data_IF_482326109591
#
_entry.id   IF_482326109591
#
_cell.length_a   1.000
_cell.length_b   1.000
_cell.length_c   1.000
_cell.angle_alpha   90.00
_cell.angle_beta   90.00
_cell.angle_gamma   90.00
#
_symmetry.space_group_name_H-M   'P 1'
#
loop_
_entity.id
_entity.type
_entity.pdbx_description
1 polymer ?
#
# COMPACT_ATOMS: atom_id res chain seq x y z
N UNK A 1 -5.00 8.89 -19.31
CA UNK A 1 -4.81 7.92 -19.08
C UNK A 1 -4.70 8.13 -17.74
N UNK A 2 -4.47 7.40 -17.02
CA UNK A 2 -4.61 7.07 -15.19
C UNK A 2 -3.88 7.01 -14.39
N UNK A 3 -3.18 8.23 -15.08
CA UNK A 3 -1.63 8.57 -13.80
C UNK A 3 -2.05 9.70 -13.19
N UNK A 4 -1.73 9.78 -11.68
CA UNK A 4 -2.10 10.82 -11.11
C UNK A 4 -0.72 11.83 -10.55
N UNK A 5 -0.98 12.68 -9.95
CA UNK A 5 -0.01 13.68 -9.28
C UNK A 5 1.54 12.94 -9.07
N UNK A 6 0.89 11.85 -8.72
CA UNK A 6 2.87 11.29 -8.39
C UNK A 6 2.89 10.24 -9.08
N UNK A 7 2.32 9.98 -10.20
CA UNK A 7 2.89 9.40 -11.54
C UNK A 7 2.14 7.96 -11.66
N UNK A 8 1.10 7.55 -10.30
CA UNK A 8 0.73 6.32 -10.14
C UNK A 8 -0.21 5.54 -10.90
N UNK A 9 -0.46 4.66 -11.70
CA UNK A 9 -1.48 3.95 -12.80
C UNK A 9 -2.37 3.63 -11.63
N UNK A 10 -3.14 3.18 -12.88
CA UNK A 10 -4.63 1.74 -11.61
C UNK A 10 -3.90 1.06 -11.08
N UNK A 11 -2.97 0.17 -11.48
CA UNK A 11 -2.47 -1.05 -10.81
C UNK A 11 -1.96 -0.71 -9.10
N UNK A 12 -0.94 0.52 -10.00
CA UNK A 12 -0.72 1.26 -8.29
C UNK A 12 -1.71 1.32 -6.96
N UNK A 13 -2.41 2.28 -7.57
CA UNK A 13 -4.31 2.43 -6.76
C UNK A 13 -4.45 1.64 -6.35
N UNK A 14 -4.56 0.26 -7.14
CA UNK A 14 -5.41 -0.65 -6.56
C UNK A 14 -5.05 -0.86 -5.64
N UNK A 15 -3.48 -0.99 -5.92
CA UNK A 15 -2.65 -2.29 -4.71
C UNK A 15 -3.01 -1.02 -3.18
N UNK A 16 -2.95 -0.05 -3.58
CA UNK A 16 -2.35 1.10 -2.18
C UNK A 16 -4.40 1.09 -1.76
N UNK A 17 -5.30 1.26 -2.51
CA UNK A 17 -6.67 0.71 -1.81
C UNK A 17 -6.70 -1.23 -1.20
N UNK A 18 -6.77 -1.46 -2.27
CA UNK A 18 -6.54 -2.38 -1.17
C UNK A 18 -5.80 -2.43 0.29
N UNK A 19 -4.82 -2.55 0.06
CA UNK A 19 -4.11 -2.30 1.77
C UNK A 19 -5.18 -1.31 2.40
N UNK A 20 -5.42 -0.11 1.84
CA UNK A 20 -6.17 0.54 2.78
C UNK A 20 -7.19 0.24 3.19
N UNK A 21 -8.20 -0.25 2.27
CA UNK A 21 -9.43 -0.70 2.47
C UNK A 21 -10.08 -1.81 3.09
N UNK A 22 -9.13 -2.84 2.86
CA UNK A 22 -9.57 -4.29 3.19
C UNK A 22 -8.83 -4.70 4.34
N UNK A 23 -7.51 -4.33 4.24
CA UNK A 23 -6.70 -4.71 5.31
C UNK A 23 -6.16 -3.32 6.04
N UNK A 24 -6.95 -2.02 6.10
CA UNK A 24 -7.12 -1.34 7.01
C UNK A 24 -5.66 -0.68 7.39
N UNK A 25 -4.35 -0.86 6.42
CA UNK A 25 -3.44 -0.20 6.18
C UNK A 25 -2.30 -1.42 6.41
N UNK A 26 -2.61 -2.34 6.47
CA UNK A 26 -1.97 -3.69 6.86
C UNK A 26 -1.73 -4.25 8.34
N UNK A 27 -0.77 -4.83 8.68
CA UNK A 27 0.01 -5.51 7.73
C UNK A 27 -0.64 -6.78 7.01
N UNK A 28 -0.23 -6.81 5.48
CA UNK A 28 -1.04 -7.70 4.33
C UNK A 28 0.19 -8.58 3.96
N UNK A 29 0.19 -9.56 3.25
CA UNK A 29 1.32 -10.35 3.03
C UNK A 29 1.09 -10.10 1.60
N UNK A 30 2.10 -10.30 0.85
CA UNK A 30 2.35 -10.07 -0.46
C UNK A 30 1.37 -11.12 -1.76
N UNK A 31 1.33 -12.42 -0.77
CA UNK A 31 0.50 -13.33 -1.52
C UNK A 31 -0.85 -13.06 -1.41
N UNK A 32 -1.45 -12.52 -0.64
CA UNK A 32 -2.60 -11.96 -0.26
C UNK A 32 -2.85 -10.98 -1.27
N UNK A 33 -2.10 -9.91 -1.63
CA UNK A 33 -1.89 -8.45 -2.68
C UNK A 33 -2.03 -9.48 -4.24
N UNK A 34 -1.19 -10.51 -4.23
CA UNK A 34 -1.33 -10.89 -5.50
C UNK A 34 -2.68 -11.39 -5.79
N UNK A 35 -3.00 -12.36 -5.07
CA UNK A 35 -4.49 -13.19 -5.14
C UNK A 35 -5.46 -12.25 -5.66
N UNK A 36 -5.75 -11.18 -4.09
CA UNK A 36 -6.91 -9.98 -4.67
C UNK A 36 -6.28 -8.86 -5.84
N UNK A 37 -5.11 -9.15 -6.72
CA UNK A 37 -5.21 -8.42 -7.88
C UNK A 37 -4.95 -9.13 -9.18
N UNK A 38 -5.01 -10.17 -8.54
CA UNK A 38 -4.93 -11.11 -10.02
C UNK A 38 -3.86 -10.97 -10.65
N UNK A 39 -2.32 -11.06 -10.38
CA UNK A 39 -1.11 -10.66 -10.32
C UNK A 39 -0.13 -11.64 -10.19
N UNK A 40 1.09 -11.99 -10.56
CA UNK A 40 1.99 -12.62 -9.92
C UNK A 40 2.17 -12.45 -9.17
N UNK A 41 3.04 -13.26 -7.97
CA UNK A 41 4.21 -12.25 -6.84
C UNK A 41 5.25 -10.95 -7.47
N UNK A 42 5.27 -12.05 -8.51
CA UNK A 42 6.57 -11.37 -9.34
C UNK A 42 6.33 -9.94 -10.09
N UNK A 43 5.41 -10.03 -10.10
CA UNK A 43 4.77 -8.79 -10.68
C UNK A 43 4.48 -7.62 -9.94
N UNK A 44 4.18 -7.81 -8.54
CA UNK A 44 3.48 -7.01 -7.40
C UNK A 44 5.13 -6.81 -6.55
N UNK A 45 6.35 -7.47 -6.85
CA UNK A 45 7.19 -7.32 -5.95
C UNK A 45 8.29 -6.54 -6.73
N UNK A 46 8.47 -6.81 -8.38
CA UNK A 46 9.26 -6.45 -9.33
C UNK A 46 8.70 -5.05 -10.02
N UNK A 47 7.26 -4.89 -10.37
CA UNK A 47 6.83 -3.61 -10.98
C UNK A 47 6.07 -2.67 -9.84
N UNK A 48 5.25 -3.24 -8.87
CA UNK A 48 4.65 -2.15 -8.12
C UNK A 48 4.82 -1.51 -7.22
N UNK A 49 5.65 -2.54 -6.48
CA UNK A 49 6.34 -1.79 -4.90
C UNK A 49 7.56 -1.08 -5.19
N UNK A 50 8.03 -0.92 -5.92
CA UNK A 50 9.70 -0.47 -6.19
C UNK A 50 9.27 1.13 -6.20
N UNK A 51 8.36 1.97 -6.42
CA UNK A 51 8.19 2.72 -7.04
C UNK A 51 7.27 3.36 -6.07
N UNK A 52 6.38 2.72 -5.49
CA UNK A 52 5.57 3.23 -4.00
C UNK A 52 6.24 3.06 -2.60
N UNK A 53 7.29 2.42 -2.64
CA UNK A 53 8.14 1.91 -1.55
C UNK A 53 9.45 3.84 -1.79
N UNK A 54 9.77 3.93 -2.82
CA UNK A 54 10.49 5.05 -2.73
C UNK A 54 10.03 6.08 -2.60
N UNK A 55 8.36 6.30 -3.14
CA UNK A 55 7.89 7.21 -3.00
C UNK A 55 7.59 7.13 -1.37
N UNK A 56 7.90 6.32 -0.77
CA UNK A 56 7.26 6.21 1.06
C UNK A 56 5.51 5.69 1.22
N UNK A 57 5.32 5.61 0.29
CA UNK A 57 3.72 5.64 0.19
C UNK A 57 3.39 3.86 1.15
N UNK A 58 4.19 3.18 0.71
CA UNK A 58 4.43 1.73 1.65
C UNK A 58 5.31 1.59 2.47
N UNK A 59 5.53 0.36 3.28
CA UNK A 59 6.12 -0.05 4.18
C UNK A 59 6.40 -1.42 3.85
N UNK A 60 7.89 -2.31 4.18
CA UNK A 60 7.69 -3.93 4.18
C UNK A 60 8.44 -4.03 5.65
N UNK A 61 7.27 -4.81 6.59
CA UNK A 61 7.67 -5.32 7.65
C UNK A 61 7.85 -6.82 7.80
N UNK A 62 8.31 -7.11 8.84
CA UNK A 62 8.30 -8.75 9.21
C UNK A 62 6.79 -9.09 8.63
N UNK A 63 6.05 -8.64 9.26
CA UNK A 63 4.75 -9.06 9.52
C UNK A 63 3.78 -8.83 7.27
N UNK A 64 4.41 -8.18 6.56
CA UNK A 64 3.91 -8.01 5.34
C UNK A 64 4.27 -6.39 5.34
N UNK A 65 2.92 -6.00 3.78
CA UNK A 65 3.16 -4.70 3.45
C UNK A 65 2.26 -3.87 4.34
N UNK A 66 2.24 -2.74 5.16
CA UNK A 66 1.93 -1.56 5.53
C UNK A 66 1.72 -0.10 4.52
N UNK A 67 0.50 0.61 4.72
CA UNK A 67 0.48 1.78 4.06
C UNK A 67 0.81 2.72 5.17
N UNK A 68 1.69 3.17 4.76
CA UNK A 68 2.57 4.57 5.50
C UNK A 68 1.51 5.86 5.16
N UNK A 69 1.89 6.94 6.47
CA UNK A 69 0.89 8.07 6.41
C UNK A 69 0.99 9.10 5.09
N UNK A 70 1.51 9.04 4.09
CA UNK A 70 1.93 9.38 2.77
C UNK A 70 1.19 8.68 1.70
N UNK A 71 0.81 7.35 1.93
CA UNK A 71 -0.08 6.57 1.30
C UNK A 71 -1.57 6.93 1.67
N UNK A 72 -1.99 7.23 3.24
CA UNK A 72 -3.01 7.31 3.43
C UNK A 72 -3.67 8.61 2.82
N UNK A 73 -2.45 9.98 2.83
CA UNK A 73 -2.80 11.16 2.42
C UNK A 73 -3.49 11.14 0.88
N UNK A 74 -2.31 10.52 0.30
CA UNK A 74 -2.76 10.64 -0.93
C UNK A 74 -3.84 9.82 -1.42
N UNK A 75 -4.23 8.93 -1.11
CA UNK A 75 -5.51 8.34 -1.12
C UNK A 75 -6.75 9.05 -0.96
N UNK A 76 -6.30 10.01 0.24
CA UNK A 76 -7.20 11.28 0.39
C UNK A 76 -7.70 10.34 1.82
N UNK A 77 -7.90 9.75 2.18
CA UNK A 77 -8.22 9.09 3.51
C UNK A 77 -7.09 9.39 4.55
N UNK A 78 -8.18 9.02 5.46
CA UNK A 78 -7.73 9.20 7.27
C UNK A 78 -7.15 7.29 7.74
N UNK A 79 -6.25 7.81 8.13
CA UNK A 79 -6.03 6.29 8.97
C UNK A 79 -6.97 5.58 9.81
N UNK A 80 -6.86 4.51 10.08
CA UNK A 80 -7.68 3.79 11.36
C UNK A 80 -7.10 4.03 12.57
N UNK A 81 -8.76 4.65 13.49
CA UNK A 81 -7.73 5.23 14.83
C UNK A 81 -6.96 4.31 15.69
N UNK A 82 -6.10 5.06 16.17
CA UNK A 82 -5.30 3.47 17.10
C UNK A 82 -4.50 2.76 16.15
N UNK A 83 -4.34 2.82 14.90
CA UNK A 83 -3.62 1.93 13.92
C UNK A 83 -1.94 2.46 13.87
N UNK A 84 -1.95 3.42 13.21
CA UNK A 84 -0.50 3.82 13.28
C UNK A 84 0.20 4.58 13.97
N UNK A 85 -0.92 5.45 14.90
CA UNK A 85 -0.80 5.84 15.78
C UNK A 85 -0.13 5.21 17.30
N UNK A 86 -0.97 4.33 17.33
CA UNK A 86 0.02 3.28 18.36
C UNK A 86 1.27 2.75 18.09
N UNK A 87 1.46 2.59 16.57
CA UNK A 87 2.83 2.30 16.76
C UNK A 87 4.09 3.14 16.76
N UNK A 88 3.76 4.37 16.19
CA UNK A 88 4.68 5.57 16.10
C UNK A 88 5.03 6.44 18.04
N UNK A 89 3.52 5.88 18.12
CA UNK A 89 3.95 6.69 19.69
C UNK A 89 4.47 6.12 20.76
N UNK A 90 4.66 4.52 20.29
CA UNK A 90 5.77 3.82 21.42
C UNK A 90 7.19 4.25 21.36
#
# INVERSE_FOLDING_TARGET
>A
LEVDALGLDAMDRRYLHMIADIYRGGPVGVEALAAGLSEPRDTIEDVVEPYLLQLGLIARTARGRCLNAPGWKHLGLNPPAGSQDGLFDT
#
